data_IF_378822552571
#
_entry.id   IF_378822552571
#
_cell.length_a   1.000
_cell.length_b   1.000
_cell.length_c   1.000
_cell.angle_alpha   90.00
_cell.angle_beta   90.00
_cell.angle_gamma   90.00
#
_symmetry.space_group_name_H-M   'P 1'
#
loop_
_entity.id
_entity.type
_entity.pdbx_description
1 polymer ?
#
# COMPACT_ATOMS: atom_id res chain seq x y z
N UNK A 1 -11.63 11.58 -7.86
CA UNK A 1 -11.13 11.45 -7.94
C UNK A 1 -10.04 11.16 -6.61
N UNK A 2 -9.34 9.89 -6.24
CA UNK A 2 -9.01 9.20 -5.09
C UNK A 2 -8.02 10.36 -4.36
N UNK A 3 -7.56 11.50 -4.74
CA UNK A 3 -7.56 12.62 -3.82
C UNK A 3 -8.55 13.08 -2.72
N UNK A 4 -9.64 13.38 -3.66
CA UNK A 4 -10.99 13.55 -2.86
C UNK A 4 -11.47 13.02 -2.45
N UNK A 5 -11.49 11.79 -2.57
CA UNK A 5 -12.24 10.80 -1.51
C UNK A 5 -11.50 10.40 -0.44
N UNK A 6 -9.49 10.44 -0.23
CA UNK A 6 -9.30 10.57 0.83
C UNK A 6 -9.35 11.69 1.58
N UNK A 7 -9.46 13.31 1.18
CA UNK A 7 -9.83 14.35 1.98
C UNK A 7 -11.04 14.58 2.51
N UNK A 8 -11.85 13.61 1.89
CA UNK A 8 -13.32 13.80 2.61
C UNK A 8 -13.48 12.78 3.89
N UNK A 9 -12.63 11.25 3.54
CA UNK A 9 -12.57 10.71 4.71
C UNK A 9 -11.72 11.56 5.99
N UNK A 10 -10.95 12.38 5.78
CA UNK A 10 -10.08 13.01 6.72
C UNK A 10 -11.35 13.64 7.48
N UNK A 11 -11.86 14.38 6.97
CA UNK A 11 -13.20 15.76 7.25
C UNK A 11 -14.14 14.48 7.97
N UNK A 12 -14.43 13.46 7.64
CA UNK A 12 -15.68 12.97 8.21
C UNK A 12 -14.95 12.76 9.77
N UNK A 13 -14.17 12.09 9.79
CA UNK A 13 -13.56 11.43 11.20
C UNK A 13 -12.87 12.79 12.30
N UNK A 14 -12.83 13.77 11.51
CA UNK A 14 -12.59 15.09 12.59
C UNK A 14 -14.02 15.79 12.85
N UNK A 15 -15.06 15.20 11.66
CA UNK A 15 -16.44 15.85 12.48
C UNK A 15 -16.91 14.95 13.49
N UNK A 16 -16.48 13.17 13.18
CA UNK A 16 -17.01 12.87 14.15
C UNK A 16 -16.07 12.67 15.65
N UNK A 17 -14.79 12.81 15.44
CA UNK A 17 -14.25 12.58 16.83
C UNK A 17 -14.84 14.65 17.34
N UNK A 18 -15.00 15.53 16.81
CA UNK A 18 -15.72 16.86 17.44
C UNK A 18 -17.11 16.68 17.59
N UNK A 19 -17.74 15.45 16.94
CA UNK A 19 -19.44 15.30 17.42
C UNK A 19 -19.51 14.28 18.91
N UNK A 20 -18.48 13.49 19.08
CA UNK A 20 -18.28 12.75 20.17
C UNK A 20 -17.36 13.31 21.29
N UNK A 21 -17.09 14.85 21.65
CA UNK A 21 -16.12 15.19 21.95
C UNK A 21 -14.94 15.07 22.49
N UNK A 22 -14.39 14.05 21.19
CA UNK A 22 -12.56 13.43 21.79
C UNK A 22 -11.61 14.29 21.46
N UNK A 23 -10.84 14.41 22.05
CA UNK A 23 -9.12 15.06 21.61
C UNK A 23 -8.45 14.62 20.83
N UNK A 24 -8.30 14.75 19.60
CA UNK A 24 -7.54 14.64 18.58
C UNK A 24 -6.07 14.89 18.91
N UNK A 25 -5.34 14.02 19.19
CA UNK A 25 -3.98 14.35 19.73
C UNK A 25 -2.78 13.98 18.27
N UNK A 26 -3.19 13.09 17.43
CA UNK A 26 -2.61 13.27 16.35
C UNK A 26 -3.31 12.30 15.06
N UNK A 27 -2.95 12.84 14.01
CA UNK A 27 -3.32 11.80 12.67
C UNK A 27 -2.30 11.38 11.83
N UNK A 28 -3.05 10.50 11.09
CA UNK A 28 -1.68 9.86 10.29
C UNK A 28 -2.71 9.50 9.34
N UNK A 29 -1.66 10.02 7.88
CA UNK A 29 -2.27 10.14 6.38
C UNK A 29 -1.21 9.17 6.14
N UNK A 30 -1.73 8.34 4.82
CA UNK A 30 -0.87 7.71 3.97
C UNK A 30 -1.89 7.47 2.64
N UNK A 31 -1.27 7.74 1.56
CA UNK A 31 -1.90 7.72 0.24
C UNK A 31 -1.15 6.50 -0.39
N UNK A 32 -1.43 5.13 -0.02
CA UNK A 32 -0.73 4.41 -0.60
C UNK A 32 -1.85 3.17 -0.92
N UNK A 33 -1.65 2.28 -1.68
CA UNK A 33 -2.63 1.06 -1.57
C UNK A 33 -2.23 0.01 -0.09
N UNK A 34 -3.85 -0.04 0.38
CA UNK A 34 -3.64 -1.24 1.53
C UNK A 34 -3.46 -2.70 0.88
N UNK A 35 -2.87 -3.10 -0.08
CA UNK A 35 -2.37 -4.32 -0.54
C UNK A 35 -0.80 -4.30 -0.09
N UNK A 36 -0.13 -3.55 0.30
CA UNK A 36 0.87 -3.53 0.72
C UNK A 36 1.36 -4.05 2.16
N UNK A 37 2.15 -5.16 2.89
CA UNK A 37 2.14 -5.37 4.10
C UNK A 37 2.52 -4.31 5.08
N UNK A 38 1.75 -4.48 6.37
CA UNK A 38 2.03 -3.68 7.41
C UNK A 38 3.81 -2.85 7.39
N UNK A 39 4.57 -3.77 7.72
CA UNK A 39 5.57 -3.65 8.16
C UNK A 39 6.63 -2.47 6.38
N UNK A 40 5.60 -2.57 5.37
CA UNK A 40 5.79 -1.82 4.03
C UNK A 40 5.28 -0.35 4.19
N UNK A 41 4.37 0.19 5.13
CA UNK A 41 3.97 0.92 5.27
C UNK A 41 3.83 2.28 6.58
N UNK A 42 4.84 3.05 6.75
CA UNK A 42 5.50 3.88 7.10
C UNK A 42 4.49 4.69 8.02
N UNK A 43 3.63 5.27 7.65
CA UNK A 43 2.21 5.86 8.56
C UNK A 43 1.67 4.58 9.88
N UNK A 44 1.26 3.72 8.75
CA UNK A 44 0.73 2.45 9.58
C UNK A 44 1.78 2.02 11.07
N UNK A 45 2.91 2.06 10.51
CA UNK A 45 3.94 1.30 11.36
C UNK A 45 3.92 2.71 12.30
N UNK A 46 4.34 4.02 12.01
CA UNK A 46 4.09 5.10 13.24
C UNK A 46 3.35 4.93 13.70
N UNK A 47 1.80 5.09 13.38
CA UNK A 47 0.60 4.72 14.52
C UNK A 47 0.74 4.08 15.41
N UNK A 48 1.11 2.52 15.08
CA UNK A 48 1.45 1.39 16.09
C UNK A 48 2.63 1.90 17.22
N UNK A 49 3.78 2.62 16.39
CA UNK A 49 4.80 2.91 17.75
C UNK A 49 4.19 4.06 18.51
N UNK A 50 3.28 4.78 17.46
CA UNK A 50 3.03 5.74 18.67
C UNK A 50 1.76 5.48 19.66
N UNK A 51 1.36 4.93 19.38
CA UNK A 51 0.06 3.93 20.74
C UNK A 51 0.74 3.05 21.15
N UNK A 52 2.11 2.60 21.03
CA UNK A 52 3.14 2.11 22.18
C UNK A 52 3.42 3.06 23.08
N UNK A 53 3.86 4.34 22.63
CA UNK A 53 4.83 5.05 23.35
C UNK A 53 3.83 6.32 24.37
N UNK A 54 2.34 6.16 23.93
CA UNK A 54 1.58 6.92 24.13
C UNK A 54 0.32 6.56 25.05
N UNK A 55 -0.64 7.04 25.96
CA UNK A 55 -1.58 6.59 26.73
C UNK A 55 -2.67 7.30 25.54
N UNK A 56 -3.15 6.38 24.79
CA UNK A 56 -4.21 6.27 23.78
C UNK A 56 -5.92 5.34 24.24
N UNK A 57 -6.31 6.13 24.40
CA UNK A 57 -7.82 5.17 24.26
C UNK A 57 -8.75 4.62 23.21
N UNK A 58 -8.38 5.24 22.08
CA UNK A 58 -9.38 5.45 20.78
C UNK A 58 -8.26 5.79 19.42
N UNK A 59 -8.54 4.28 18.61
CA UNK A 59 -8.15 4.83 17.38
C UNK A 59 -9.42 5.09 16.38
N UNK A 60 -9.49 6.01 15.95
CA UNK A 60 -10.31 6.37 14.48
C UNK A 60 -9.70 6.25 13.33
N UNK A 61 -10.55 5.29 12.62
CA UNK A 61 -10.42 4.92 11.04
C UNK A 61 -11.58 4.91 10.26
N UNK A 62 -12.03 5.33 8.99
CA UNK A 62 -12.55 5.63 8.52
C UNK A 62 -13.35 3.89 8.06
N UNK A 63 -12.44 3.18 7.26
CA UNK A 63 -13.08 1.79 6.60
C UNK A 63 -11.90 0.74 7.26
N UNK A 64 -12.02 -0.42 7.34
CA UNK A 64 -11.08 -1.43 7.24
C UNK A 64 -9.83 -1.87 6.45
N UNK A 65 -10.16 -1.39 5.38
CA UNK A 65 -8.97 -1.64 4.38
C UNK A 65 -7.95 -0.28 4.42
N UNK A 66 -7.95 0.36 5.26
CA UNK A 66 -6.89 1.66 5.91
C UNK A 66 -5.70 0.68 6.64
N UNK A 67 -6.44 0.16 7.80
CA UNK A 67 -5.54 -0.81 8.06
C UNK A 67 -4.67 -2.42 7.15
N UNK A 68 -5.44 -2.72 6.91
CA UNK A 68 -5.16 -3.76 5.52
C UNK A 68 -6.01 -4.41 4.49
N UNK A 69 -5.85 -4.75 3.71
CA UNK A 69 -6.41 -5.78 2.96
C UNK A 69 -6.54 -7.09 3.13
N UNK A 70 -5.30 -7.66 3.52
CA UNK A 70 -5.23 -8.98 3.99
C UNK A 70 -5.71 -9.28 5.71
N UNK A 71 -6.45 -9.95 5.51
CA UNK A 71 -7.47 -10.17 6.65
C UNK A 71 -5.97 -10.31 8.18
N UNK A 72 -5.44 -11.56 8.30
CA UNK A 72 -4.53 -11.51 9.35
C UNK A 72 -3.65 -10.47 9.28
N UNK A 73 -3.19 -9.80 8.77
CA UNK A 73 -2.77 -8.66 9.08
C UNK A 73 -3.81 -7.46 9.74
N UNK A 74 -5.15 -7.63 9.05
CA UNK A 74 -5.87 -6.62 9.69
C UNK A 74 -6.01 -7.22 11.21
N UNK A 75 -6.60 -8.51 11.70
CA UNK A 75 -6.94 -9.10 12.89
C UNK A 75 -5.79 -8.80 13.91
N UNK A 76 -4.37 -9.20 13.20
CA UNK A 76 -3.31 -8.74 14.37
C UNK A 76 -3.09 -7.04 14.63
N UNK A 77 -3.42 -6.40 13.77
CA UNK A 77 -3.43 -5.04 14.43
C UNK A 77 -4.52 -4.88 15.26
N UNK A 78 -6.02 -5.09 15.26
CA UNK A 78 -6.95 -5.47 16.15
C UNK A 78 -6.58 -6.01 17.30
N UNK A 79 -6.01 -6.85 17.47
CA UNK A 79 -5.89 -7.87 18.43
C UNK A 79 -4.49 -6.93 19.52
N UNK A 80 -3.62 -6.21 18.95
CA UNK A 80 -2.39 -5.52 19.24
C UNK A 80 -2.88 -4.06 19.92
N UNK A 81 -3.94 -3.79 19.37
CA UNK A 81 -4.75 -2.53 19.60
C UNK A 81 -5.60 -3.19 21.50
N UNK A 82 -5.99 -4.23 20.89
CA UNK A 82 -6.75 -5.06 22.11
C UNK A 82 -6.59 -4.83 23.15
N UNK A 83 -5.36 -5.74 23.44
CA UNK A 83 -4.58 -6.28 24.55
C UNK A 83 -3.67 -4.84 25.16
N UNK A 84 -3.85 -3.81 25.05
CA UNK A 84 -3.47 -2.57 24.99
C UNK A 84 -4.47 -1.85 25.57
N UNK A 85 -5.87 -2.26 25.39
CA UNK A 85 -7.02 -1.79 25.97
C UNK A 85 -7.65 -0.18 24.92
N UNK A 86 -6.89 -0.30 23.79
CA UNK A 86 -7.10 0.54 22.93
C UNK A 86 -8.39 0.40 22.25
N UNK A 87 -9.45 0.96 21.92
CA UNK A 87 -10.73 0.38 21.39
C UNK A 87 -10.19 1.53 20.08
N UNK A 88 -10.46 0.06 18.85
CA UNK A 88 -10.76 1.03 17.26
C UNK A 88 -11.79 0.97 17.24
N UNK A 89 -12.12 2.24 16.19
CA UNK A 89 -13.53 2.59 15.62
C UNK A 89 -13.15 2.81 14.44
N UNK A 90 -14.20 2.10 13.40
CA UNK A 90 -14.59 1.91 12.13
C UNK A 90 -15.54 2.99 11.15
N UNK A 91 -15.29 4.35 11.49
CA UNK A 91 -16.55 4.91 11.00
C UNK A 91 -17.81 4.39 9.86
N UNK A 92 -17.45 3.82 8.95
CA UNK A 92 -17.66 3.45 7.83
C UNK A 92 -19.41 2.47 8.11
N UNK A 93 -18.43 1.29 9.27
CA UNK A 93 -19.25 0.87 9.43
C UNK A 93 -20.41 0.60 10.97
N UNK A 94 -19.41 1.72 11.44
CA UNK A 94 -20.06 2.41 13.02
C UNK A 94 -19.96 1.08 14.08
N UNK A 95 -18.52 0.48 13.73
CA UNK A 95 -18.29 -0.91 14.64
C UNK A 95 -17.18 -0.33 15.44
N UNK A 96 -17.06 -0.86 16.97
CA UNK A 96 -16.38 -0.20 17.64
C UNK A 96 -15.60 -2.01 18.32
N UNK A 97 -14.27 -2.24 18.23
CA UNK A 97 -13.51 -3.31 19.10
C UNK A 97 -13.90 -3.67 20.24
N UNK A 98 -13.90 -2.84 21.36
CA UNK A 98 -14.03 -2.54 22.88
C UNK A 98 -15.22 -2.16 23.20
N UNK A 99 -16.02 -2.89 24.38
CA UNK A 99 -17.20 -2.30 24.71
C UNK A 99 -16.90 -1.28 25.69
N UNK A 100 -18.12 0.02 26.37
CA UNK A 100 -18.00 0.71 27.23
C UNK A 100 -17.17 0.17 28.90
N UNK A 101 -17.11 -1.40 29.00
CA UNK A 101 -16.13 -1.70 30.35
C UNK A 101 -15.45 -2.28 29.88
N UNK A 102 -14.34 -1.67 28.59
CA UNK A 102 -13.51 -1.94 28.13
C UNK A 102 -13.05 -3.84 27.78
N UNK A 103 -13.94 -4.47 27.29
CA UNK A 103 -13.89 -5.54 27.05
C UNK A 103 -13.78 -5.56 25.69
N UNK A 104 -13.30 -6.78 24.88
CA UNK A 104 -13.83 -7.43 23.34
C UNK A 104 -14.98 -7.36 23.32
N UNK A 105 -15.28 -6.74 22.02
CA UNK A 105 -16.68 -6.43 21.83
C UNK A 105 -17.01 -7.96 20.66
N UNK A 106 -17.98 -8.75 20.95
CA UNK A 106 -17.83 -9.83 20.08
C UNK A 106 -18.60 -10.20 18.52
N UNK A 107 -19.44 -9.01 18.90
CA UNK A 107 -20.12 -8.92 17.34
C UNK A 107 -19.17 -7.96 17.06
N UNK A 108 -19.25 -7.02 17.43
CA UNK A 108 -17.60 -5.99 16.33
C UNK A 108 -16.74 -7.31 15.95
N UNK A 109 -16.34 -8.05 16.60
CA UNK A 109 -14.92 -9.02 16.14
C UNK A 109 -15.25 -10.18 15.08
N UNK A 110 -17.05 -10.19 15.29
CA UNK A 110 -17.54 -11.34 14.41
C UNK A 110 -17.58 -10.56 13.13
N UNK A 111 -18.59 -9.81 13.30
CA UNK A 111 -18.55 -8.62 11.93
C UNK A 111 -17.72 -7.91 11.36
N UNK A 112 -16.48 -7.28 11.89
CA UNK A 112 -15.47 -6.80 11.25
C UNK A 112 -14.59 -8.55 10.59
N UNK A 113 -14.61 -9.48 10.84
CA UNK A 113 -13.99 -10.82 10.68
C UNK A 113 -14.73 -11.61 9.23
N UNK A 114 -16.34 -11.13 9.24
CA UNK A 114 -16.59 -11.59 8.03
C UNK A 114 -16.93 -9.91 6.84
N UNK A 115 -16.63 -9.03 7.46
CA UNK A 115 -16.12 -7.83 6.06
C UNK A 115 -14.99 -8.23 5.64
N UNK A 116 -13.72 -8.29 6.82
CA UNK A 116 -12.59 -8.73 5.87
C UNK A 116 -12.65 -9.94 5.09
N UNK A 117 -13.47 -10.99 5.31
CA UNK A 117 -13.72 -12.09 4.09
C UNK A 117 -14.17 -11.93 2.96
N UNK A 118 -15.48 -11.38 3.20
CA UNK A 118 -15.83 -10.70 1.75
C UNK A 118 -14.58 -9.82 0.96
N UNK A 119 -14.34 -9.49 1.98
CA UNK A 119 -13.18 -8.28 0.76
C UNK A 119 -12.23 -9.13 0.30
N UNK A 120 -12.07 -10.32 0.54
CA UNK A 120 -11.06 -11.19 0.12
C UNK A 120 -11.57 -12.18 -0.97
N UNK A 121 -13.00 -12.16 -1.05
CA UNK A 121 -13.42 -13.29 -2.06
C UNK A 121 -13.57 -12.37 -3.19
N UNK A 122 -14.19 -11.03 -2.57
CA UNK A 122 -14.52 -10.10 -3.99
C UNK A 122 -13.12 -9.89 -4.90
N UNK A 123 -11.88 -9.49 -4.16
CA UNK A 123 -10.63 -9.81 -4.76
C UNK A 123 -10.25 -11.45 -6.05
N UNK A 124 -10.78 -12.40 -4.93
CA UNK A 124 -10.91 -13.57 -5.66
C UNK A 124 -11.69 -13.91 -6.80
N UNK A 125 -12.68 -13.36 -7.01
CA UNK A 125 -13.89 -13.13 -8.04
C UNK A 125 -13.10 -12.28 -9.15
N UNK A 126 -12.70 -10.76 -8.58
CA UNK A 126 -11.93 -10.12 -9.74
C UNK A 126 -11.21 -10.58 -10.71
N UNK A 127 -9.97 -11.52 -9.20
CA UNK A 127 -8.99 -12.66 -10.08
C UNK A 127 -9.33 -13.32 -11.04
N UNK A 128 -10.47 -14.31 -10.83
CA UNK A 128 -10.98 -15.21 -11.52
C UNK A 128 -11.51 -14.85 -12.79
N UNK A 129 -12.43 -13.48 -12.85
CA UNK A 129 -12.65 -12.84 -13.99
C UNK A 129 -11.66 -12.76 -14.94
N UNK A 130 -10.38 -11.72 -14.28
CA UNK A 130 -9.45 -11.46 -15.09
C UNK A 130 -8.49 -12.82 -15.88
N UNK A 131 -8.45 -13.56 -15.22
CA UNK A 131 -7.74 -15.31 -15.28
C UNK A 131 -8.49 -15.33 -16.70
N UNK A 132 -10.29 -15.51 -16.67
CA UNK A 132 -10.93 -15.94 -17.37
C UNK A 132 -10.53 -14.75 -18.85
N UNK A 133 -10.58 -13.59 -18.92
CA UNK A 133 -10.42 -12.63 -20.07
C UNK A 133 -9.24 -13.11 -20.45
N UNK A 134 -8.03 -13.37 -19.52
CA UNK A 134 -6.93 -13.32 -19.90
C UNK A 134 -6.49 -14.60 -20.74
N UNK A 135 -7.20 -15.64 -20.57
CA UNK A 135 -7.09 -17.03 -21.08
C UNK A 135 -7.96 -17.06 -22.26
N UNK A 136 -9.57 -16.35 -22.64
CA UNK A 136 -9.99 -15.95 -24.13
C UNK A 136 -9.05 -15.07 -24.83
N UNK A 137 -8.41 -14.33 -24.33
CA UNK A 137 -7.26 -13.12 -25.32
C UNK A 137 -6.38 -13.94 -25.96
N UNK A 138 -5.95 -15.08 -25.11
CA UNK A 138 -5.07 -15.70 -25.46
C UNK A 138 -5.32 -16.97 -26.38
N UNK A 139 -6.35 -17.29 -26.73
CA UNK A 139 -6.79 -18.59 -27.15
C UNK A 139 -7.31 -17.56 -28.58
N UNK A 140 -7.69 -16.70 -28.57
CA UNK A 140 -7.29 -15.88 -29.85
C UNK A 140 -6.59 -15.42 -30.45
N UNK A 141 -5.49 -15.77 -30.29
CA UNK A 141 -3.99 -15.44 -30.49
C UNK A 141 -3.30 -14.19 -30.74
N UNK A 142 -4.23 -13.36 -29.01
CA UNK A 142 -3.56 -12.49 -28.45
C UNK A 142 -2.19 -12.66 -27.35
N UNK A 143 -1.26 -11.66 -27.16
CA UNK A 143 0.17 -11.47 -27.02
C UNK A 143 -0.17 -10.72 -25.54
N UNK A 144 0.21 -11.10 -24.42
CA UNK A 144 0.36 -10.06 -23.46
C UNK A 144 2.06 -10.05 -22.75
N UNK A 145 2.50 -8.92 -22.55
CA UNK A 145 3.22 -8.65 -22.15
C UNK A 145 3.72 -8.06 -22.77
N UNK A 146 5.63 -7.97 -22.97
CA UNK A 146 6.29 -6.94 -23.78
C UNK A 146 6.42 -7.84 -25.09
N UNK A 147 6.05 -6.92 -26.27
CA UNK A 147 5.77 -7.10 -28.16
C UNK A 147 7.45 -7.90 -27.84
N UNK A 148 7.21 -9.16 -28.94
CA UNK A 148 8.77 -9.67 -28.73
C UNK A 148 9.35 -8.72 -29.86
N UNK A 149 10.91 -8.86 -29.79
CA UNK A 149 11.08 -7.56 -30.03
C UNK A 149 11.58 -5.91 -29.85
N UNK A 150 10.65 -6.04 -28.97
CA UNK A 150 10.36 -4.10 -29.03
C UNK A 150 11.79 -3.90 -27.82
N UNK A 151 12.14 -3.00 -28.73
CA UNK A 151 13.60 -2.44 -27.91
C UNK A 151 12.90 -0.95 -27.47
N UNK A 152 13.19 -0.40 -26.58
CA UNK A 152 13.20 0.96 -26.53
C UNK A 152 13.79 1.62 -27.43
N UNK A 153 13.98 3.12 -27.96
CA UNK A 153 14.35 4.13 -28.77
C UNK A 153 15.49 4.45 -28.12
N UNK A 154 16.77 4.86 -28.76
CA UNK A 154 17.76 4.90 -28.27
C UNK A 154 17.89 6.60 -27.93
N UNK A 155 17.27 7.61 -28.21
CA UNK A 155 16.64 8.34 -27.42
C UNK A 155 16.30 8.65 -25.99
N UNK A 156 14.91 7.83 -26.10
CA UNK A 156 13.91 7.48 -24.75
C UNK A 156 15.51 6.57 -23.79
N UNK A 157 16.15 5.66 -24.07
CA UNK A 157 17.40 5.23 -23.17
C UNK A 157 18.23 6.22 -23.01
N UNK A 158 18.61 7.22 -23.66
CA UNK A 158 19.58 8.14 -23.71
C UNK A 158 19.25 9.33 -22.25
N UNK A 159 17.66 9.47 -22.28
CA UNK A 159 16.91 10.34 -21.52
C UNK A 159 16.88 9.45 -20.39
N UNK A 160 16.26 8.80 -19.93
CA UNK A 160 16.12 7.56 -18.71
C UNK A 160 17.15 7.05 -17.97
N UNK A 161 18.69 7.04 -18.77
CA UNK A 161 19.99 6.53 -18.10
C UNK A 161 21.33 7.45 -18.86
N UNK A 162 20.61 9.07 -18.12
CA UNK A 162 21.56 10.24 -18.42
C UNK A 162 22.87 10.05 -17.62
N UNK A 163 22.01 9.73 -16.16
CA UNK A 163 23.09 9.76 -15.04
C UNK A 163 24.11 8.89 -15.48
N UNK A 164 23.83 7.64 -15.56
CA UNK A 164 24.62 6.54 -15.73
C UNK A 164 25.68 6.70 -17.19
N UNK A 165 25.22 6.87 -17.92
CA UNK A 165 25.72 7.86 -19.45
C UNK A 165 27.13 9.03 -18.71
N UNK A 166 26.66 9.87 -17.78
CA UNK A 166 27.38 10.80 -17.36
C UNK A 166 28.55 9.72 -16.41
N UNK A 167 28.64 9.18 -15.68
CA UNK A 167 29.20 8.13 -15.13
C UNK A 167 30.10 7.49 -15.98
N UNK A 168 29.43 6.95 -16.92
CA UNK A 168 30.63 6.04 -18.02
C UNK A 168 31.60 7.15 -18.94
N UNK A 169 31.06 8.00 -19.21
CA UNK A 169 31.93 9.21 -19.68
C UNK A 169 32.99 9.71 -18.58
N UNK A 170 33.04 9.43 -17.37
CA UNK A 170 34.17 9.52 -16.20
C UNK A 170 34.68 8.85 -15.95
N UNK A 171 34.60 7.49 -16.75
CA UNK A 171 35.85 6.24 -16.94
C UNK A 171 35.19 5.21 -15.60
N UNK A 172 33.92 5.58 -15.05
CA UNK A 172 34.09 4.34 -14.20
C UNK A 172 33.17 3.21 -13.99
N UNK A 173 33.81 2.60 -13.48
CA UNK A 173 33.55 0.76 -13.54
C UNK A 173 32.14 0.71 -13.47
N UNK A 174 31.47 0.17 -14.49
CA UNK A 174 30.37 -0.51 -14.39
C UNK A 174 29.82 -1.20 -12.89
N UNK A 175 30.83 -1.77 -12.32
CA UNK A 175 30.45 -2.07 -10.67
C UNK A 175 29.97 -1.28 -9.82
N UNK A 176 31.08 0.17 -10.16
CA UNK A 176 31.07 1.05 -9.51
C UNK A 176 29.18 1.96 -9.70
N UNK A 177 29.39 2.08 -11.02
CA UNK A 177 27.60 2.29 -11.24
C UNK A 177 26.49 1.68 -11.01
N UNK A 178 27.15 0.84 -11.04
CA UNK A 178 25.65 0.14 -10.69
C UNK A 178 25.39 0.07 -8.99
N UNK A 179 26.74 0.56 -8.09
CA UNK A 179 26.66 0.57 -6.68
C UNK A 179 26.14 1.99 -6.28
N UNK A 180 25.93 3.47 -7.21
CA UNK A 180 25.62 4.26 -7.46
C UNK A 180 24.27 4.47 -7.61
N UNK A 181 23.80 4.12 -8.44
CA UNK A 181 22.41 3.97 -9.33
C UNK A 181 21.69 2.78 -9.52
N UNK A 182 22.05 1.57 -8.85
CA UNK A 182 21.47 0.31 -8.68
C UNK A 182 20.90 0.01 -10.09
N UNK A 183 21.52 0.47 -10.83
CA UNK A 183 21.04 -0.08 -12.29
C UNK A 183 21.85 -1.26 -12.50
N UNK A 184 20.95 -2.06 -12.98
CA UNK A 184 21.48 -3.51 -13.67
C UNK A 184 22.64 -3.42 -14.56
N UNK A 185 23.70 -4.48 -14.00
CA UNK A 185 24.91 -4.52 -14.98
C UNK A 185 24.65 -4.66 -16.52
N UNK A 186 23.79 -5.70 -16.72
CA UNK A 186 23.48 -6.10 -18.40
C UNK A 186 23.07 -4.92 -18.67
N UNK A 187 21.92 -3.80 -18.54
CA UNK A 187 21.53 -2.48 -18.45
C UNK A 187 22.75 -1.53 -18.72
N UNK A 188 23.53 -0.91 -18.02
CA UNK A 188 24.92 -0.72 -18.53
C UNK A 188 25.45 -0.94 -19.16
N UNK A 189 25.84 -2.24 -19.55
CA UNK A 189 26.29 -2.77 -20.88
C UNK A 189 25.45 -2.36 -22.29
N UNK A 190 24.01 -2.23 -22.07
CA UNK A 190 23.56 -2.04 -23.71
C UNK A 190 23.70 -0.30 -23.52
N UNK A 191 23.86 0.59 -22.46
CA UNK A 191 23.66 1.84 -22.47
C UNK A 191 25.14 2.28 -23.13
N UNK A 192 26.13 1.65 -22.64
CA UNK A 192 27.53 1.88 -23.16
C UNK A 192 27.62 1.64 -24.75
N UNK A 193 26.92 0.27 -24.45
CA UNK A 193 27.34 0.34 -26.07
C UNK A 193 26.31 1.59 -27.07
N UNK A 194 25.27 1.95 -26.32
CA UNK A 194 24.72 3.19 -27.70
C UNK A 194 25.58 4.16 -27.23
N UNK A 195 26.53 4.76 -26.39
CA UNK A 195 27.31 5.59 -26.13
C UNK A 195 28.72 5.62 -26.53
N UNK A 196 29.16 3.92 -27.30
CA UNK A 196 30.30 4.25 -27.96
C UNK A 196 30.18 4.24 -29.38
N UNK A 197 29.22 3.94 -29.93
CA UNK A 197 28.71 4.31 -31.33
C UNK A 197 27.89 5.46 -31.95
N UNK A 198 27.54 6.31 -31.29
CA UNK A 198 27.16 8.00 -30.82
C UNK A 198 28.17 8.52 -30.87
#
# INVERSE_FOLDING_TARGET
THSQDYDRQISDLREYAKRMDYNVIKEFSEKISGAKKVAEREQLSELLNYVEAHHIDKVLIYECSRLSRRIVDFLQVIEQLTEKGISLFILQNGLETLQADGKPNPIAQLVLGMIAQFNSMERGLIRSRMESGYRNYRAKGGTVGRKQGYKKSTEDMKEEYAEEIRLLRKGISLRNINKITHTSVNTLRKVRDLTIFA
#
